data_IF_572806062605
#
_entry.id   IF_572806062605
#
_cell.length_a   1.000
_cell.length_b   1.000
_cell.length_c   1.000
_cell.angle_alpha   90.00
_cell.angle_beta   90.00
_cell.angle_gamma   90.00
#
_symmetry.space_group_name_H-M   'P 1'
#
loop_
_entity.id
_entity.type
_entity.pdbx_description
1 polymer ?
#
# COMPACT_ATOMS: atom_id res chain seq x y z
N UNK A 1 3.78 -25.79 -7.92
CA UNK A 1 3.31 -24.74 -6.89
C UNK A 1 4.55 -23.70 -6.61
N UNK A 2 4.32 -22.57 -7.44
CA UNK A 2 5.82 -21.75 -6.47
C UNK A 2 5.23 -20.75 -5.81
N UNK A 3 6.21 -21.31 -4.56
CA UNK A 3 6.85 -20.20 -3.43
C UNK A 3 6.73 -18.92 -3.90
N UNK A 4 6.48 -18.02 -3.63
CA UNK A 4 6.96 -16.58 -4.32
C UNK A 4 8.70 -16.42 -3.09
N UNK A 5 9.04 -16.27 -3.75
CA UNK A 5 10.95 -15.86 -3.41
C UNK A 5 10.94 -14.62 -3.08
N UNK A 6 10.70 -14.77 -1.77
CA UNK A 6 11.40 -13.55 -0.71
C UNK A 6 12.59 -13.00 -1.12
N UNK A 7 13.68 -12.62 -1.58
CA UNK A 7 14.86 -12.69 -1.82
C UNK A 7 14.67 -11.22 -1.97
N UNK A 8 14.64 -10.67 -0.71
CA UNK A 8 15.15 -9.44 -0.06
C UNK A 8 15.44 -8.21 -1.36
N UNK A 9 14.27 -7.07 -1.02
CA UNK A 9 14.07 -5.78 -1.18
C UNK A 9 13.14 -5.67 -0.86
N UNK A 10 12.41 -4.99 0.15
CA UNK A 10 11.61 -4.68 0.59
C UNK A 10 10.81 -3.52 -0.35
N UNK A 11 9.66 -4.50 -1.07
CA UNK A 11 8.94 -3.45 -2.43
C UNK A 11 7.94 -2.56 -1.11
N UNK A 12 6.99 -1.87 -2.02
CA UNK A 12 6.60 -0.74 -1.31
C UNK A 12 5.46 -1.07 -1.37
N UNK A 13 4.90 -2.37 -2.08
CA UNK A 13 4.16 -3.77 -1.95
C UNK A 13 3.97 -4.16 -0.31
N UNK A 14 5.17 -5.23 -0.13
CA UNK A 14 5.19 -6.02 1.19
C UNK A 14 5.15 -5.20 2.48
N UNK A 15 5.71 -3.75 2.50
CA UNK A 15 5.34 -2.44 3.62
C UNK A 15 3.93 -2.34 3.51
N UNK A 16 2.95 -2.03 2.30
CA UNK A 16 1.71 -1.97 2.63
C UNK A 16 1.03 -2.86 3.01
N UNK A 17 1.28 -4.11 2.39
CA UNK A 17 0.05 -5.47 2.79
C UNK A 17 0.54 -5.73 4.24
N UNK A 18 1.80 -5.42 4.69
CA UNK A 18 1.86 -5.80 6.14
C UNK A 18 1.08 -4.60 7.25
N UNK A 19 0.94 -2.98 6.95
CA UNK A 19 0.30 -2.29 7.42
C UNK A 19 -1.46 -2.98 7.10
N UNK A 20 -1.78 -3.39 6.14
CA UNK A 20 -3.10 -3.42 5.98
C UNK A 20 -3.18 -4.62 6.86
N UNK A 21 -2.56 -5.64 6.65
CA UNK A 21 -2.90 -6.93 7.42
C UNK A 21 -2.80 -6.65 9.40
N UNK A 22 -1.91 -5.54 9.59
CA UNK A 22 -1.81 -5.32 11.18
C UNK A 22 -3.22 -4.37 11.26
N UNK A 23 -3.43 -3.69 10.33
CA UNK A 23 -4.99 -2.52 10.57
C UNK A 23 -5.99 -3.30 10.47
N UNK A 24 -6.55 -4.61 9.60
CA UNK A 24 -7.47 -4.99 9.41
C UNK A 24 -7.51 -6.13 9.94
N UNK A 25 -6.34 -6.83 11.03
CA UNK A 25 -6.16 -7.91 11.64
C UNK A 25 -6.54 -9.07 10.99
N UNK A 26 -6.07 -8.91 9.84
CA UNK A 26 -5.81 -10.07 8.57
C UNK A 26 -4.88 -10.76 7.91
N UNK A 27 -5.07 -11.75 7.50
CA UNK A 27 -3.45 -12.63 7.01
C UNK A 27 -2.99 -11.55 5.93
N UNK A 28 -1.93 -11.63 6.27
CA UNK A 28 -0.96 -10.57 4.45
C UNK A 28 -1.37 -12.05 3.43
N UNK A 29 -1.11 -12.50 3.66
CA UNK A 29 -1.10 -14.10 2.34
C UNK A 29 -2.27 -13.80 1.47
N UNK A 30 -3.35 -13.06 2.33
CA UNK A 30 -5.10 -13.18 2.12
C UNK A 30 -4.73 -11.49 1.03
N UNK A 31 -3.77 -11.09 0.81
CA UNK A 31 -3.99 -9.70 0.49
C UNK A 31 -3.25 -9.73 -0.52
N UNK A 32 -3.87 -9.51 -1.65
CA UNK A 32 -3.44 -9.74 -3.02
C UNK A 32 -3.45 -8.63 -3.93
N UNK A 33 -2.15 -8.15 -4.84
CA UNK A 33 -2.04 -6.45 -5.78
C UNK A 33 -3.85 -6.33 -6.18
N UNK A 34 -4.65 -7.63 -6.66
CA UNK A 34 -5.48 -6.98 -7.60
C UNK A 34 -6.76 -7.18 -6.59
N UNK A 35 -6.73 -7.51 -5.46
CA UNK A 35 -8.05 -7.46 -4.04
C UNK A 35 -8.20 -5.78 -3.94
N UNK A 36 -9.69 -5.86 -4.01
CA UNK A 36 -10.19 -4.69 -3.81
C UNK A 36 -10.17 -4.21 -2.31
N UNK A 37 -9.71 -2.97 -2.12
CA UNK A 37 -9.82 -2.33 -0.66
C UNK A 37 -11.39 -2.57 -0.02
N UNK A 38 -12.59 -2.30 -0.12
CA UNK A 38 -13.54 -2.30 -0.59
C UNK A 38 -14.11 -3.60 0.18
N UNK A 39 -13.36 -4.78 -0.44
CA UNK A 39 -13.60 -6.32 -0.04
C UNK A 39 -12.73 -6.78 1.36
N UNK A 40 -11.59 -5.94 1.50
CA UNK A 40 -10.70 -6.03 2.56
C UNK A 40 -11.89 -5.03 4.13
N UNK A 41 -12.66 -4.58 3.72
CA UNK A 41 -13.23 -4.19 4.83
C UNK A 41 -12.85 -2.38 5.02
N UNK A 42 -11.86 -2.17 3.95
CA UNK A 42 -11.27 -0.77 4.26
C UNK A 42 -12.24 0.64 3.88
N UNK A 43 -12.69 1.29 5.05
CA UNK A 43 -13.46 2.02 4.06
C UNK A 43 -13.32 3.74 3.71
N UNK A 44 -13.77 4.46 3.77
CA UNK A 44 -13.17 5.79 3.58
C UNK A 44 -12.35 6.34 4.64
N UNK A 45 -12.67 6.64 5.86
CA UNK A 45 -11.61 6.54 6.81
C UNK A 45 -10.50 6.09 7.21
N UNK A 46 -10.33 4.64 6.85
CA UNK A 46 -9.46 3.63 6.81
C UNK A 46 -8.48 4.08 6.11
N UNK A 47 -9.23 4.39 4.28
CA UNK A 47 -8.06 5.11 3.47
C UNK A 47 -7.69 6.23 4.12
N UNK A 48 -8.35 7.42 4.73
CA UNK A 48 -7.57 8.37 4.79
C UNK A 48 -6.52 8.20 6.29
N UNK A 49 -6.45 7.03 6.90
CA UNK A 49 -5.27 7.00 8.22
C UNK A 49 -4.23 6.11 7.24
N UNK A 50 -4.41 5.11 6.53
CA UNK A 50 -3.74 4.45 5.77
C UNK A 50 -2.74 5.34 4.84
N UNK A 51 -3.42 6.07 3.93
CA UNK A 51 -2.80 7.38 3.34
C UNK A 51 -1.47 8.12 4.32
N UNK A 52 -2.33 8.73 5.43
CA UNK A 52 -1.32 9.21 6.14
C UNK A 52 -0.11 8.66 6.83
N UNK A 53 -0.10 7.34 6.78
CA UNK A 53 0.51 6.53 7.28
C UNK A 53 1.69 6.23 6.59
N UNK A 54 0.94 5.83 5.45
CA UNK A 54 2.05 5.52 3.97
C UNK A 54 3.03 6.84 4.06
N UNK A 55 2.67 7.97 3.73
CA UNK A 55 2.55 9.48 4.04
C UNK A 55 4.45 9.47 4.70
N UNK A 56 3.92 9.15 5.94
CA UNK A 56 5.07 9.06 6.71
C UNK A 56 6.29 7.98 6.78
N UNK A 57 5.54 7.26 6.49
CA UNK A 57 6.32 5.51 6.60
C UNK A 57 7.69 5.94 5.17
N UNK A 58 7.40 6.20 3.97
CA UNK A 58 7.39 6.85 2.64
C UNK A 58 8.03 7.91 2.72
N UNK A 59 7.75 9.10 3.25
CA UNK A 59 7.91 10.03 2.92
C UNK A 59 8.33 11.03 1.95
N UNK A 60 6.70 10.76 1.46
CA UNK A 60 6.17 11.31 0.37
C UNK A 60 4.83 11.75 0.90
N UNK A 61 3.87 12.93 -0.36
CA UNK A 61 3.30 13.68 -0.05
C UNK A 61 2.00 13.14 -1.23
N UNK A 62 1.05 12.68 -0.80
CA UNK A 62 0.18 11.91 -1.60
C UNK A 62 -1.32 13.37 -2.06
N UNK A 63 -0.83 14.50 -1.71
CA UNK A 63 -1.65 15.54 -1.79
C UNK A 63 -3.17 15.61 -1.27
N UNK A 64 -3.83 15.99 -1.15
CA UNK A 64 -5.33 16.72 -0.77
C UNK A 64 -6.35 15.75 -2.03
N UNK A 65 -5.86 15.55 -2.94
CA UNK A 65 -6.65 14.95 -3.99
C UNK A 65 -6.34 13.23 -3.67
N UNK A 66 -6.95 12.45 -2.58
CA UNK A 66 -7.08 10.92 -2.66
C UNK A 66 -7.21 10.48 -4.08
N UNK A 67 -6.29 9.52 -4.10
CA UNK A 67 -6.26 8.95 -5.52
C UNK A 67 -7.16 8.13 -5.30
N UNK A 68 -7.88 7.84 -6.25
CA UNK A 68 -8.54 6.57 -6.63
C UNK A 68 -8.15 5.03 -6.23
N UNK A 69 -8.28 4.60 -4.79
CA UNK A 69 -7.75 3.14 -4.89
C UNK A 69 -8.69 2.56 -5.16
N UNK A 70 -8.52 1.50 -5.32
CA UNK A 70 -9.57 0.47 -5.54
C UNK A 70 -9.22 -0.64 -4.96
N UNK A 71 -7.73 -0.93 -5.59
CA UNK A 71 -7.06 -2.17 -5.27
C UNK A 71 -5.95 -2.24 -4.32
N UNK A 72 -5.36 -2.80 -4.10
CA UNK A 72 -3.77 -2.89 -3.47
C UNK A 72 -3.22 -2.23 -4.39
N UNK A 73 -2.58 -2.89 -5.45
CA UNK A 73 -1.74 -2.76 -6.34
C UNK A 73 -1.70 -0.96 -6.78
N UNK A 74 -3.12 -0.42 -6.39
CA UNK A 74 -2.92 1.28 -7.02
C UNK A 74 -2.41 2.30 -5.52
N UNK A 75 -1.94 1.37 -4.47
CA UNK A 75 -1.75 2.24 -3.08
C UNK A 75 0.02 1.76 -3.52
N UNK A 76 0.46 0.86 -4.27
CA UNK A 76 1.70 0.47 -4.33
C UNK A 76 2.24 1.25 -5.50
N UNK A 77 1.21 1.40 -6.56
CA UNK A 77 2.36 2.20 -7.78
C UNK A 77 1.98 3.64 -7.67
N UNK A 78 0.71 4.04 -6.68
CA UNK A 78 1.15 5.71 -6.02
C UNK A 78 2.79 5.76 -5.41
N UNK A 79 2.58 5.08 -4.05
CA UNK A 79 4.06 5.55 -3.78
C UNK A 79 5.63 4.84 -4.48
N UNK A 80 5.45 4.04 -5.49
CA UNK A 80 6.40 3.90 -5.94
C UNK A 80 6.41 4.50 -6.79
N UNK A 81 5.57 6.18 -7.73
CA UNK A 81 5.48 6.82 -8.75
C UNK A 81 5.92 8.03 -7.75
N UNK A 82 6.16 8.45 -6.48
CA UNK A 82 5.95 9.40 -6.10
C UNK A 82 7.80 9.08 -5.21
N UNK A 83 8.20 7.89 -5.14
CA UNK A 83 9.50 7.57 -4.56
C UNK A 83 10.59 7.82 -5.92
N UNK A 84 9.79 7.09 -7.31
CA UNK A 84 10.68 7.05 -8.13
C UNK A 84 10.61 9.03 -8.92
N UNK A 85 9.68 9.24 -8.68
CA UNK A 85 9.27 10.77 -9.08
C UNK A 85 10.23 12.16 -8.10
N UNK A 86 10.55 11.63 -6.80
CA UNK A 86 11.55 12.22 -6.21
C UNK A 86 13.08 12.27 -6.49
N UNK A 87 13.57 13.19 -7.80
CA UNK A 87 15.18 13.07 -7.79
C UNK A 87 15.95 12.97 -6.58
N UNK A 88 16.53 12.19 -6.69
CA UNK A 88 17.88 12.20 -5.93
C UNK A 88 18.72 13.73 -5.24
N UNK A 89 18.07 14.37 -4.52
CA UNK A 89 18.45 15.84 -3.93
C UNK A 89 19.69 15.93 -3.30
#
# INVERSE_FOLDING_TARGET
MSTPDHSQSASSYDTVVAMLAAQLEIDAATILPDTELATLGVDSLTVAELIFDLEDKFDITLGDERPSLVVVQDIVDNIDRYRNAKPAA
#
